data_IF_859652168527
#
_entry.id   IF_859652168527
#
_cell.length_a   1.000
_cell.length_b   1.000
_cell.length_c   1.000
_cell.angle_alpha   90.00
_cell.angle_beta   90.00
_cell.angle_gamma   90.00
#
_symmetry.space_group_name_H-M   'P 1'
#
loop_
_entity.id
_entity.type
_entity.pdbx_description
1 polymer ?
#
# COMPACT_ATOMS: atom_id res chain seq x y z
N UNK A 1 -1.01 -10.53 -1.94
CA UNK A 1 -1.57 -11.34 -1.31
C UNK A 1 -1.93 -12.66 -2.28
N UNK A 2 -1.68 -13.73 -1.68
CA UNK A 2 -1.99 -14.93 -2.57
C UNK A 2 -3.02 -14.90 -3.04
N UNK A 3 -3.40 -16.47 -4.03
CA UNK A 3 -4.65 -16.92 -4.42
C UNK A 3 -6.21 -17.16 -3.13
N UNK A 4 -6.16 -17.78 -1.66
CA UNK A 4 -6.53 -17.07 -1.53
C UNK A 4 -7.30 -16.37 -0.44
N UNK A 5 -6.33 -15.17 -0.51
CA UNK A 5 -6.46 -13.59 -0.14
C UNK A 5 -7.62 -13.30 -1.16
N UNK A 6 -7.00 -13.52 -2.26
CA UNK A 6 -7.77 -13.26 -3.46
C UNK A 6 -9.42 -13.13 -3.93
N UNK A 7 -9.33 -14.76 -3.49
CA UNK A 7 -10.85 -15.36 -3.39
C UNK A 7 -11.29 -15.06 -2.18
N UNK A 8 -10.74 -14.32 -1.09
CA UNK A 8 -12.14 -13.48 0.06
C UNK A 8 -12.63 -12.51 -0.50
N UNK A 9 -10.96 -11.42 -1.02
CA UNK A 9 -11.45 -10.15 -1.77
C UNK A 9 -12.28 -10.28 -2.56
N UNK A 10 -12.82 -11.69 -4.07
CA UNK A 10 -13.92 -11.34 -4.69
C UNK A 10 -14.99 -11.83 -4.11
N UNK A 11 -14.98 -12.59 -2.67
CA UNK A 11 -16.59 -12.65 -2.29
C UNK A 11 -16.62 -11.58 -1.89
N UNK A 12 -15.98 -10.96 -1.01
CA UNK A 12 -16.28 -9.55 -0.25
C UNK A 12 -17.02 -8.44 -1.55
N UNK A 13 -15.99 -8.52 -2.34
CA UNK A 13 -16.88 -7.61 -3.32
C UNK A 13 -17.73 -8.03 -3.96
N UNK A 14 -18.35 -9.64 -4.23
CA UNK A 14 -19.55 -9.50 -4.78
C UNK A 14 -20.66 -9.65 -4.15
N UNK A 15 -20.31 -9.85 -2.51
CA UNK A 15 -21.50 -9.35 -1.57
C UNK A 15 -20.95 -7.68 -1.57
N UNK A 16 -21.06 -6.87 -1.86
CA UNK A 16 -20.93 -5.61 -1.65
C UNK A 16 -20.34 -4.46 -1.05
N UNK A 17 -19.21 -5.49 -0.39
CA UNK A 17 -18.31 -4.76 0.52
C UNK A 17 -17.30 -3.61 -0.33
N UNK A 18 -17.53 -2.45 0.09
CA UNK A 18 -16.19 -1.18 -0.22
C UNK A 18 -14.85 -2.17 -0.09
N UNK A 19 -13.91 -2.62 -0.84
CA UNK A 19 -12.74 -2.74 -0.35
C UNK A 19 -12.20 -1.72 -1.13
N UNK A 20 -10.83 -1.48 0.05
CA UNK A 20 -9.95 0.27 -0.62
C UNK A 20 -8.21 -0.68 -0.03
N UNK A 21 -7.29 -0.40 -0.47
CA UNK A 21 -5.95 -0.35 -0.14
C UNK A 21 -4.99 0.68 -0.70
N UNK A 22 -4.24 0.79 1.01
CA UNK A 22 -3.34 1.65 0.99
C UNK A 22 -1.89 0.56 0.91
N UNK A 23 -0.80 0.81 0.38
CA UNK A 23 -0.16 0.65 -0.16
C UNK A 23 1.32 0.82 -0.54
N UNK A 24 2.61 0.56 -0.43
CA UNK A 24 3.31 1.38 -0.89
C UNK A 24 3.72 0.90 -2.41
N UNK A 25 3.99 1.70 -3.49
CA UNK A 25 4.51 2.64 -4.61
C UNK A 25 6.12 1.28 -4.38
N UNK A 26 6.38 1.61 -5.76
CA UNK A 26 7.75 0.74 -6.18
C UNK A 26 8.94 1.87 -5.87
N UNK A 27 8.88 3.32 -5.68
CA UNK A 27 9.39 4.34 -5.17
C UNK A 27 9.13 4.14 -3.72
N UNK A 28 8.14 4.01 -2.79
CA UNK A 28 7.97 3.86 -1.44
C UNK A 28 8.32 2.66 -0.76
N UNK A 29 8.61 1.79 -1.35
CA UNK A 29 8.99 0.49 -0.76
C UNK A 29 10.31 -0.02 -0.56
N UNK A 30 10.29 -0.31 0.76
CA UNK A 30 12.05 -1.02 1.51
C UNK A 30 12.13 -2.13 0.98
N UNK A 31 11.10 -3.05 0.28
CA UNK A 31 11.14 -4.48 0.13
C UNK A 31 10.86 -4.54 -1.34
N UNK A 32 11.47 -4.37 -2.46
CA UNK A 32 11.36 -4.36 -3.92
C UNK A 32 10.70 -6.01 -4.34
N UNK A 33 11.34 -6.93 -3.67
CA UNK A 33 10.90 -8.44 -4.01
C UNK A 33 9.66 -8.49 -3.32
N UNK A 34 9.17 -8.03 -2.19
CA UNK A 34 7.56 -7.86 -1.62
C UNK A 34 6.43 -7.03 -3.21
N UNK A 35 7.04 -6.03 -3.17
CA UNK A 35 6.56 -5.34 -4.34
C UNK A 35 6.54 -6.17 -6.11
N UNK A 36 7.46 -7.27 -6.04
CA UNK A 36 7.29 -7.53 -7.08
C UNK A 36 6.13 -8.54 -7.35
N UNK A 37 6.06 -8.99 -6.30
CA UNK A 37 5.03 -10.32 -5.84
C UNK A 37 3.61 -9.43 -5.74
N UNK A 38 3.25 -8.01 -5.31
CA UNK A 38 2.37 -7.51 -5.56
C UNK A 38 1.77 -7.07 -6.94
N UNK A 39 2.48 -6.82 -7.78
CA UNK A 39 2.49 -6.34 -9.37
C UNK A 39 1.60 -7.19 -9.82
N UNK A 40 1.61 -8.56 -9.62
CA UNK A 40 1.13 -9.76 -10.17
C UNK A 40 -1.03 -9.63 -9.79
N UNK A 41 -0.96 -9.15 -8.65
CA UNK A 41 -2.43 -9.34 -8.64
C UNK A 41 -3.00 -7.85 -8.70
N UNK A 42 -2.47 -6.78 -9.50
CA UNK A 42 -3.05 -5.33 -9.13
C UNK A 42 -4.46 -5.20 -10.33
N UNK A 43 -4.13 -5.67 -11.51
CA UNK A 43 -4.66 -5.53 -12.26
C UNK A 43 -6.23 -6.59 -12.04
N UNK A 44 -5.94 -7.98 -11.09
CA UNK A 44 -6.90 -8.84 -10.93
C UNK A 44 -7.72 -8.13 -9.42
N UNK A 45 -6.97 -7.05 -8.71
CA UNK A 45 -7.72 -6.43 -7.65
C UNK A 45 -8.72 -5.69 -7.84
N UNK A 46 -8.16 -4.65 -8.97
CA UNK A 46 -9.13 -3.29 -9.76
C UNK A 46 -10.09 -4.24 -10.70
N UNK A 47 -9.67 -5.21 -11.58
CA UNK A 47 -10.89 -5.58 -12.58
C UNK A 47 -12.13 -6.48 -10.89
N UNK A 48 -11.47 -6.85 -9.82
CA UNK A 48 -12.85 -7.30 -9.24
C UNK A 48 -13.74 -5.83 -8.22
N UNK A 49 -13.36 -4.56 -8.85
CA UNK A 49 -13.71 -3.31 -8.13
C UNK A 49 -12.54 -2.84 -6.85
N UNK A 50 -11.87 -3.44 -6.39
CA UNK A 50 -10.85 -2.68 -5.24
C UNK A 50 -10.29 -1.75 -5.67
N UNK A 51 -10.15 -0.92 -4.68
CA UNK A 51 -10.02 0.68 -4.95
C UNK A 51 -8.32 0.27 -4.34
N UNK A 52 -7.17 0.54 -4.85
CA UNK A 52 -5.86 0.65 -4.92
C UNK A 52 -5.32 2.18 -4.68
N UNK A 53 -4.65 2.46 -4.05
CA UNK A 53 -3.97 2.86 -3.74
C UNK A 53 -2.39 2.98 -3.58
N UNK A 54 -1.35 3.56 -4.17
CA UNK A 54 -0.09 3.22 -3.57
C UNK A 54 0.47 4.75 -3.17
N UNK A 55 1.16 4.36 -2.27
CA UNK A 55 1.90 5.82 -1.60
C UNK A 55 3.14 6.49 -2.35
N UNK A 56 2.90 7.87 -2.69
CA UNK A 56 4.46 8.40 -3.03
C UNK A 56 5.53 8.29 -1.58
N UNK A 57 6.82 8.08 -2.58
CA UNK A 57 8.48 8.38 -2.16
C UNK A 57 8.23 9.63 -1.43
N UNK A 58 8.25 10.56 -2.00
CA UNK A 58 8.11 11.75 -1.77
C UNK A 58 6.96 12.48 -1.19
N UNK A 59 7.08 12.95 0.03
CA UNK A 59 6.33 13.56 1.20
C UNK A 59 6.81 14.90 0.59
N UNK A 60 6.48 15.89 -0.38
CA UNK A 60 6.48 17.42 -0.27
C UNK A 60 6.17 18.14 0.67
N UNK A 61 6.60 18.68 1.65
CA UNK A 61 6.22 20.09 2.33
C UNK A 61 4.63 19.77 3.23
N UNK A 62 5.03 18.60 4.32
CA UNK A 62 4.33 18.97 5.78
C UNK A 62 4.67 20.08 6.49
N UNK A 63 4.96 20.96 6.18
CA UNK A 63 5.30 22.29 6.64
C UNK A 63 4.23 23.07 7.50
N UNK A 64 3.04 22.18 7.67
CA UNK A 64 2.07 23.05 8.46
C UNK A 64 2.51 22.75 10.11
N UNK A 65 2.63 23.35 11.15
CA UNK A 65 2.52 23.23 12.27
C UNK A 65 1.91 22.64 13.12
N UNK A 66 1.40 21.27 13.30
CA UNK A 66 0.27 20.32 13.62
C UNK A 66 0.10 19.35 12.79
N UNK A 67 0.75 19.08 11.59
CA UNK A 67 0.59 18.07 10.99
C UNK A 67 1.15 16.56 11.36
N UNK A 68 0.03 16.21 11.91
CA UNK A 68 0.40 14.36 12.84
C UNK A 68 1.70 13.22 12.19
N UNK A 69 3.05 14.03 12.48
CA UNK A 69 4.09 12.71 12.32
C UNK A 69 3.87 11.01 12.68
N UNK A 70 2.05 10.93 12.86
CA UNK A 70 1.70 9.69 13.40
C UNK A 70 1.70 8.63 12.74
N UNK A 71 2.02 8.34 11.39
CA UNK A 71 2.34 7.56 10.45
C UNK A 71 3.85 7.04 9.83
N UNK A 72 4.79 8.07 10.76
CA UNK A 72 6.60 7.57 10.59
C UNK A 72 6.45 6.19 11.61
N UNK A 73 5.77 5.41 11.56
CA UNK A 73 6.38 4.27 12.13
C UNK A 73 7.45 3.00 11.28
N UNK A 74 8.85 3.45 11.40
CA UNK A 74 9.74 2.35 11.06
C UNK A 74 10.93 3.68 10.54
N UNK A 75 11.47 4.24 11.59
CA UNK A 75 13.20 4.41 10.78
C UNK A 75 13.92 3.61 11.57
N UNK A 76 13.92 2.37 11.09
CA UNK A 76 15.18 1.79 11.90
C UNK A 76 16.64 2.32 11.31
N UNK A 77 17.53 2.45 11.86
CA UNK A 77 18.97 2.97 12.02
C UNK A 77 20.09 2.49 10.94
N UNK A 78 19.42 3.07 9.63
CA UNK A 78 19.90 3.06 8.94
C UNK A 78 20.37 4.01 8.00
N UNK A 79 21.42 5.05 8.50
CA UNK A 79 20.94 6.45 7.70
C UNK A 79 21.77 6.25 6.58
N UNK A 80 20.82 6.65 5.35
CA UNK A 80 21.53 7.43 4.46
C UNK A 80 21.73 8.55 4.46
N UNK A 81 23.22 8.80 4.36
CA UNK A 81 23.80 10.26 3.90
C UNK A 81 23.32 10.60 2.66
N UNK A 82 22.42 11.83 3.43
CA UNK A 82 22.23 13.16 2.15
C UNK A 82 21.13 12.43 1.39
N UNK A 83 20.03 12.03 1.64
CA UNK A 83 18.79 12.21 0.99
C UNK A 83 17.22 12.54 1.36
N UNK A 84 16.20 13.33 0.30
CA UNK A 84 15.15 13.06 0.85
C UNK A 84 14.78 12.23 1.64
N UNK A 85 14.11 12.66 3.06
CA UNK A 85 13.55 11.51 3.88
C UNK A 85 11.92 10.68 3.00
N UNK A 86 12.24 9.42 2.95
CA UNK A 86 11.29 8.84 1.72
C UNK A 86 10.28 8.25 2.60
N UNK A 87 9.17 8.47 2.62
CA UNK A 87 8.04 7.82 3.07
C UNK A 87 7.79 6.47 3.09
N UNK A 88 7.86 5.59 3.81
CA UNK A 88 7.33 4.10 3.54
C UNK A 88 6.28 3.75 4.43
N UNK A 89 5.77 3.29 4.02
CA UNK A 89 4.36 2.68 4.64
C UNK A 89 4.82 1.09 5.07
N UNK A 90 4.69 1.34 6.94
CA UNK A 90 4.86 -0.27 7.53
C UNK A 90 3.82 -0.48 8.43
N UNK A 91 2.91 -0.21 8.29
CA UNK A 91 1.62 -0.47 9.09
C UNK A 91 0.89 -1.58 8.89
N UNK A 92 0.46 -2.68 9.27
CA UNK A 92 -0.59 -2.95 9.18
C UNK A 92 -1.63 -3.46 9.50
N UNK A 93 -2.87 -2.50 9.17
CA UNK A 93 -3.89 -2.22 9.96
C UNK A 93 -4.87 -2.57 8.76
N UNK A 94 -6.21 -3.23 9.20
CA UNK A 94 -7.52 -3.21 8.65
C UNK A 94 -8.70 -2.65 9.39
N UNK A 95 -9.68 -2.02 9.05
CA UNK A 95 -10.07 -1.44 9.21
C UNK A 95 -11.64 -1.74 8.75
N UNK A 96 -12.91 -2.31 9.84
CA UNK A 96 -14.20 -2.89 9.41
C UNK A 96 -15.19 -1.81 9.73
N UNK A 97 -15.91 -1.47 8.46
CA UNK A 97 -16.99 -1.31 8.84
C UNK A 97 -16.83 0.44 9.84
N UNK A 98 -15.89 1.00 9.90
CA UNK A 98 -15.27 1.94 10.87
C UNK A 98 -15.71 1.37 12.28
N UNK A 99 -15.69 0.77 12.67
CA UNK A 99 -16.16 -0.27 14.02
C UNK A 99 -15.40 -1.02 14.76
N UNK A 100 -14.06 -1.64 14.10
CA UNK A 100 -12.98 -2.36 14.64
C UNK A 100 -11.82 -1.92 13.32
N UNK A 101 -10.62 -2.11 14.41
CA UNK A 101 -9.30 -2.48 13.84
C UNK A 101 -8.74 -3.39 14.08
N UNK A 102 -8.04 -3.84 13.07
CA UNK A 102 -6.85 -4.83 13.56
C UNK A 102 -5.84 -4.32 13.40
N UNK A 103 -4.90 -4.26 13.96
CA UNK A 103 -3.12 -3.57 13.79
C UNK A 103 -2.57 -5.05 14.24
N UNK A 104 -1.12 -5.34 13.45
CA UNK A 104 -0.22 -5.84 14.08
C UNK A 104 1.05 -5.91 12.98
N UNK A 105 1.49 -7.18 13.15
CA UNK A 105 3.00 -7.17 12.31
C UNK A 105 2.27 -8.13 11.11
N UNK A 106 1.08 -8.81 11.26
CA UNK A 106 1.09 -9.76 9.97
C UNK A 106 0.92 -9.09 8.47
N UNK A 107 2.12 -9.18 7.32
CA UNK A 107 1.17 -8.32 6.10
C UNK A 107 0.33 -9.56 5.61
N UNK A 108 -0.29 -8.96 4.62
CA UNK A 108 -1.24 -9.97 3.79
C UNK A 108 -0.63 -10.85 2.39
N UNK A 109 0.25 -11.75 2.79
CA UNK A 109 1.30 -11.73 2.10
C UNK A 109 1.14 -13.62 2.58
N UNK A 110 0.83 -14.66 1.90
CA UNK A 110 1.48 -16.12 2.53
C UNK A 110 2.63 -16.93 3.28
N UNK A 111 3.54 -15.74 3.20
CA UNK A 111 4.68 -15.81 4.28
C UNK A 111 4.09 -15.81 5.43
N UNK A 112 4.03 -14.24 5.91
CA UNK A 112 2.98 -13.71 7.12
C UNK A 112 1.34 -15.16 7.33
N UNK A 113 1.54 -15.30 6.50
CA UNK A 113 0.00 -16.38 7.14
C UNK A 113 0.69 -17.88 7.51
N UNK A 114 1.60 -18.51 6.64
CA UNK A 114 1.80 -19.54 6.86
C UNK A 114 3.15 -20.18 7.34
N UNK A 115 4.38 -19.06 7.49
CA UNK A 115 5.67 -19.25 7.94
C UNK A 115 6.31 -18.29 8.98
N UNK A 116 5.50 -17.48 9.28
CA UNK A 116 5.70 -16.20 10.57
C UNK A 116 4.67 -16.50 11.74
N UNK A 117 5.89 -16.26 12.88
CA UNK A 117 4.76 -16.07 13.94
C UNK A 117 4.43 -14.59 14.17
N UNK A 118 3.02 -14.25 14.08
CA UNK A 118 2.69 -12.89 13.67
C UNK A 118 1.66 -12.48 15.11
N UNK A 119 1.56 -11.58 15.29
CA UNK A 119 0.85 -10.85 16.58
C UNK A 119 0.21 -9.74 15.90
N UNK A 120 -1.62 -9.92 16.13
CA UNK A 120 -2.34 -8.63 16.08
C UNK A 120 -2.95 -8.54 17.38
N UNK A 121 -3.89 -6.96 16.87
CA UNK A 121 -4.55 -6.77 18.35
C UNK A 121 -5.54 -6.33 17.35
N UNK A 122 -6.79 -6.82 18.02
CA UNK A 122 -8.25 -6.88 17.13
C UNK A 122 -9.08 -5.86 18.36
N UNK A 123 -9.65 -4.68 18.32
CA UNK A 123 -9.65 -3.75 18.84
C UNK A 123 -11.31 -2.76 18.43
N UNK A 124 -12.36 -3.08 19.09
CA UNK A 124 -13.69 -2.92 18.77
C UNK A 124 -13.81 -1.65 19.27
N UNK A 125 -13.87 -0.45 18.56
CA UNK A 125 -13.49 0.74 19.03
C UNK A 125 -14.07 1.49 17.73
N UNK A 126 -15.15 2.09 17.49
CA UNK A 126 -15.97 3.18 16.62
C UNK A 126 -14.62 4.49 16.43
N UNK A 127 -14.53 4.70 17.75
CA UNK A 127 -13.88 6.48 17.46
C UNK A 127 -12.23 6.03 16.62
N UNK A 128 -11.61 5.13 17.57
CA UNK A 128 -10.51 4.36 17.20
C UNK A 128 -10.51 4.22 15.44
N UNK A 129 -11.82 3.49 15.23
CA UNK A 129 -11.66 2.91 13.72
C UNK A 129 -12.03 3.95 13.03
N UNK A 130 -12.85 4.88 13.12
CA UNK A 130 -12.99 6.56 12.50
C UNK A 130 -12.10 6.98 12.11
N UNK A 131 -11.26 7.10 13.27
CA UNK A 131 -10.18 8.37 13.06
C UNK A 131 -8.88 7.44 12.59
N UNK A 132 -8.51 6.48 12.34
CA UNK A 132 -7.64 5.51 11.67
C UNK A 132 -8.45 5.50 10.15
N UNK A 133 -9.60 5.94 9.85
CA UNK A 133 -10.11 5.41 8.65
C UNK A 133 -10.21 6.73 8.10
N UNK A 134 -10.02 8.37 8.76
CA UNK A 134 -9.86 9.48 8.20
C UNK A 134 -8.35 9.49 7.52
N UNK A 135 -7.85 8.90 8.43
CA UNK A 135 -5.97 8.90 8.39
C UNK A 135 -5.28 8.52 7.05
N UNK A 136 -6.22 7.42 6.92
CA UNK A 136 -6.14 6.77 5.72
C UNK A 136 -6.66 7.53 4.08
N UNK A 137 -7.60 7.94 4.91
CA UNK A 137 -8.42 8.88 3.61
C UNK A 137 -7.60 9.83 3.82
N UNK A 138 -7.26 10.62 4.25
CA UNK A 138 -6.18 11.61 4.12
C UNK A 138 -4.77 10.77 3.32
N UNK A 139 -4.49 10.39 3.11
CA UNK A 139 -3.20 9.72 2.45
C UNK A 139 -3.75 9.45 1.33
N UNK A 140 -4.56 9.13 0.37
CA UNK A 140 -5.25 9.18 -0.75
C UNK A 140 -5.65 9.99 -1.23
N UNK A 141 -6.07 11.14 -0.34
CA UNK A 141 -6.28 12.97 -0.89
C UNK A 141 -5.15 13.36 -1.47
N UNK A 142 -3.91 12.88 -0.16
CA UNK A 142 -2.76 13.90 -0.38
C UNK A 142 -0.95 13.54 -1.14
N UNK A 143 -1.30 12.14 -0.97
CA UNK A 143 0.04 11.51 -0.98
C UNK A 143 0.11 10.13 -1.67
N UNK A 144 -0.75 9.83 -2.07
CA UNK A 144 -1.19 8.30 -2.92
C UNK A 144 -1.86 8.71 -4.11
N UNK A 145 -1.82 7.86 -5.24
CA UNK A 145 -1.96 7.45 -6.24
C UNK A 145 -2.84 6.28 -6.55
N UNK A 146 -3.93 7.20 -6.91
CA UNK A 146 -5.07 5.96 -7.03
C UNK A 146 -5.05 5.17 -8.64
N UNK A 147 -4.79 3.61 -8.34
CA UNK A 147 -4.94 3.22 -9.85
C UNK A 147 -5.60 2.77 -10.45
N UNK A 148 -5.92 2.44 -11.46
CA UNK A 148 -6.90 2.10 -12.51
C UNK A 148 -6.35 1.55 -13.76
N UNK A 149 -7.34 0.80 -14.28
CA UNK A 149 -7.28 0.20 -15.64
C UNK A 149 -7.30 1.29 -16.55
N UNK A 150 -6.41 1.30 -17.60
CA UNK A 150 -6.68 1.60 -18.81
C UNK A 150 -6.45 0.40 -19.91
N UNK A 151 -7.05 0.96 -20.98
CA UNK A 151 -7.23 -0.08 -22.21
C UNK A 151 -6.03 -0.79 -22.73
N UNK A 152 -4.70 0.20 -22.36
CA UNK A 152 -3.24 -0.66 -22.48
C UNK A 152 -2.38 -0.86 -21.93
N UNK A 153 -3.28 -1.07 -20.13
CA UNK A 153 -2.92 -1.12 -18.59
C UNK A 153 -2.78 -0.95 -17.82
N UNK A 154 -2.46 -0.47 -16.83
CA UNK A 154 -2.16 0.84 -15.92
C UNK A 154 -2.08 1.87 -15.50
N UNK A 155 -2.66 2.83 -14.96
CA UNK A 155 -2.92 4.50 -14.50
C UNK A 155 -2.82 4.42 -13.78
N UNK A 156 -1.71 5.44 -13.11
CA UNK A 156 -1.28 5.99 -11.91
C UNK A 156 -2.06 7.49 -11.46
N UNK A 157 -3.43 7.52 -11.07
CA UNK A 157 -4.12 9.21 -11.00
C UNK A 157 -3.55 9.95 -9.69
N UNK A 158 -3.09 10.78 -9.93
CA UNK A 158 -2.87 11.74 -8.75
C UNK A 158 -3.89 12.00 -8.38
N UNK A 159 -4.47 12.56 -6.93
CA UNK A 159 -5.51 13.33 -6.48
C UNK A 159 -5.92 14.68 -7.01
N UNK A 160 -7.14 15.20 -7.09
CA UNK A 160 -7.25 16.46 -7.58
C UNK A 160 -6.36 17.19 -6.52
N UNK A 161 -5.82 18.45 -6.93
CA UNK A 161 -5.20 19.60 -6.53
C UNK A 161 -3.76 19.48 -5.92
N UNK A 162 -3.02 17.67 -6.14
CA UNK A 162 -2.17 17.15 -5.93
C UNK A 162 -0.75 17.80 -6.69
N UNK A 163 0.28 18.28 -6.20
CA UNK A 163 1.84 18.80 -6.56
C UNK A 163 2.01 17.94 -7.49
N UNK A 164 2.01 16.75 -8.18
CA UNK A 164 2.30 15.82 -8.75
C UNK A 164 1.28 15.30 -10.05
N UNK A 165 1.49 14.61 -11.16
CA UNK A 165 0.88 14.04 -12.20
C UNK A 165 0.50 13.09 -12.64
N UNK A 166 -0.49 12.19 -13.13
CA UNK A 166 -0.92 11.45 -13.38
C UNK A 166 0.25 10.66 -14.03
N UNK A 167 0.72 8.85 -13.81
CA UNK A 167 1.87 8.45 -14.88
C UNK A 167 0.80 7.04 -15.64
N UNK A 168 1.56 6.27 -16.46
CA UNK A 168 1.51 5.25 -17.14
C UNK A 168 2.85 3.77 -17.05
N UNK A 169 2.85 4.72 -16.27
CA UNK A 169 4.26 4.11 -15.42
C UNK A 169 4.65 3.72 -14.33
N UNK A 170 5.29 2.73 -13.47
CA UNK A 170 5.67 3.25 -11.77
C UNK A 170 6.46 4.78 -11.74
N UNK A 171 5.74 5.07 -10.53
CA UNK A 171 5.87 6.80 -10.64
C UNK A 171 6.77 6.93 -9.66
N UNK A 172 7.94 8.04 -9.80
CA UNK A 172 8.83 8.29 -9.32
C UNK A 172 9.52 7.25 -8.99
N UNK A 173 9.64 6.01 -9.59
CA UNK A 173 10.57 4.82 -9.41
C UNK A 173 12.01 4.81 -10.21
N UNK A 174 13.36 4.50 -10.38
CA UNK A 174 14.67 5.06 -10.75
C UNK A 174 14.75 3.78 -11.82
N UNK A 175 14.80 4.11 -13.22
CA UNK A 175 14.76 2.63 -14.08
C UNK A 175 15.26 1.45 -13.63
N UNK A 176 16.80 1.82 -13.07
CA UNK A 176 17.96 0.71 -12.36
C UNK A 176 16.60 -0.23 -11.52
N UNK A 177 15.74 0.60 -10.23
CA UNK A 177 14.87 -0.31 -9.46
C UNK A 177 13.23 -1.11 -10.51
N UNK A 178 13.00 -0.35 -11.30
CA UNK A 178 12.10 -0.96 -12.36
C UNK A 178 12.79 -2.46 -13.23
N UNK A 179 14.29 -2.02 -13.58
CA UNK A 179 14.73 -3.30 -14.04
C UNK A 179 14.69 -4.36 -13.65
N UNK A 180 15.33 -4.28 -11.82
CA UNK A 180 15.85 -5.30 -11.13
C UNK A 180 14.09 -5.98 -10.54
N UNK A 181 13.37 -4.97 -10.48
CA UNK A 181 11.86 -5.78 -9.96
C UNK A 181 11.34 -6.69 -11.16
N UNK A 182 11.27 -5.92 -12.39
CA UNK A 182 10.93 -6.54 -13.84
C UNK A 182 11.72 -7.82 -14.38
N UNK A 183 13.39 -8.13 -13.52
CA UNK A 183 13.80 -9.43 -13.61
C UNK A 183 13.57 -10.07 -12.33
N UNK A 184 13.11 -10.16 -11.57
CA UNK A 184 12.53 -10.74 -10.38
C UNK A 184 11.84 -10.96 -10.13
N UNK A 185 10.19 -10.28 -10.94
CA UNK A 185 8.82 -10.88 -10.91
C UNK A 185 8.96 -12.31 -11.09
N UNK A 186 9.11 -12.98 -12.23
CA UNK A 186 9.51 -14.30 -12.76
C UNK A 186 9.56 -15.51 -11.84
N UNK A 187 10.60 -14.51 -10.44
CA UNK A 187 11.11 -15.82 -9.51
C UNK A 187 11.05 -15.40 -8.36
N UNK A 188 9.90 -14.51 -8.30
CA UNK A 188 9.09 -14.23 -6.66
C UNK A 188 7.82 -14.94 -7.00
N UNK A 189 8.25 -16.32 -6.24
CA UNK A 189 6.80 -17.22 -6.07
C UNK A 189 6.52 -16.30 -4.43
N UNK A 190 4.74 -16.40 -4.51
CA UNK A 190 4.30 -15.77 -3.67
C UNK A 190 4.43 -16.86 -2.20
N UNK A 191 4.94 -17.78 -1.75
CA UNK A 191 5.62 -18.24 -0.49
C UNK A 191 6.90 -18.04 0.19
N UNK A 192 7.21 -17.09 -0.82
CA UNK A 192 8.80 -16.61 -0.31
C UNK A 192 8.78 -15.18 0.00
N UNK A 193 7.79 -14.30 -0.62
CA UNK A 193 7.19 -13.18 -0.75
C UNK A 193 6.24 -12.53 0.83
#
# INVERSE_FOLDING_TARGET
PGEPMMQVLADLRRRGVAVRVLTNSLASTDAPAAHAGYRRYRERLLAMGVQLHEMRAGLEGSGAPGSASGLTLGSGPGGSKGGQSRASLHSKALILDRQLVVIGSMNLDLRSQLKNSEVALVIRSARLAQDSAALIEGSFARGAYRLELAGDGLRWRAPAGASFQDATSEPEAPLKLRALVNLLAPFAPDEIL
#
